data_IF_003055504923
#
_entry.id   IF_003055504923
#
_cell.length_a   1.000
_cell.length_b   1.000
_cell.length_c   1.000
_cell.angle_alpha   90.00
_cell.angle_beta   90.00
_cell.angle_gamma   90.00
#
_symmetry.space_group_name_H-M   'P 1'
#
loop_
_entity.id
_entity.type
_entity.pdbx_description
1 polymer ?
#
# COMPACT_ATOMS: atom_id res chain seq x y z
N UNK A 1 26.40 -19.76 22.31
CA UNK A 1 25.66 -19.34 21.04
C UNK A 1 25.04 -18.04 20.95
N UNK A 2 25.41 -16.95 21.17
CA UNK A 2 24.42 -16.05 20.77
C UNK A 2 23.31 -15.87 19.63
N UNK A 3 21.99 -16.09 19.72
CA UNK A 3 20.89 -16.21 19.03
C UNK A 3 21.01 -14.71 18.76
N UNK A 4 21.90 -13.45 18.58
CA UNK A 4 21.61 -12.33 17.99
C UNK A 4 21.98 -12.30 16.50
N UNK A 5 21.30 -12.45 15.41
CA UNK A 5 21.03 -11.46 14.59
C UNK A 5 19.63 -11.71 13.23
N UNK A 6 18.57 -12.15 14.07
CA UNK A 6 17.01 -12.36 13.56
C UNK A 6 16.82 -11.14 13.11
N UNK A 7 17.16 -9.60 13.61
CA UNK A 7 16.48 -8.46 12.96
C UNK A 7 17.16 -8.18 11.59
N UNK A 8 16.27 -7.55 10.79
CA UNK A 8 16.54 -6.97 9.45
C UNK A 8 17.35 -6.11 9.82
N UNK A 9 19.09 -5.88 8.38
CA UNK A 9 19.33 -4.79 8.66
C UNK A 9 18.40 -3.69 8.30
N UNK A 10 18.68 -2.28 9.09
CA UNK A 10 18.18 -1.35 8.77
C UNK A 10 17.29 -0.57 7.75
N UNK A 11 18.61 -0.82 6.78
CA UNK A 11 18.10 -0.48 5.40
C UNK A 11 17.17 -1.52 5.05
N UNK A 12 16.55 -2.59 5.55
CA UNK A 12 15.50 -3.47 4.94
C UNK A 12 14.17 -2.89 5.79
N UNK A 13 14.04 -2.27 6.91
CA UNK A 13 13.48 -1.40 7.16
C UNK A 13 12.43 -0.46 6.59
N UNK A 14 13.83 0.36 5.73
CA UNK A 14 13.52 1.65 4.87
C UNK A 14 12.84 1.28 3.77
N UNK A 15 13.23 -0.24 3.21
CA UNK A 15 12.69 -0.72 2.14
C UNK A 15 11.17 -0.66 2.09
N UNK A 16 11.14 -1.38 3.27
CA UNK A 16 9.39 -2.33 3.82
C UNK A 16 9.12 -0.21 4.25
N UNK A 17 8.81 0.44 4.82
CA UNK A 17 8.26 1.58 4.99
C UNK A 17 8.26 2.14 3.51
N UNK A 18 9.62 2.57 2.47
CA UNK A 18 9.23 3.17 1.71
C UNK A 18 7.73 2.57 0.60
N UNK A 19 7.93 1.23 0.77
CA UNK A 19 6.92 0.03 -0.23
C UNK A 19 5.14 0.54 0.51
N UNK A 20 5.43 0.47 1.61
CA UNK A 20 4.05 0.90 2.27
C UNK A 20 3.66 2.20 2.19
N UNK A 21 4.69 3.34 2.41
CA UNK A 21 4.11 4.36 1.76
C UNK A 21 3.65 4.69 0.64
N UNK A 22 4.08 4.46 -0.46
CA UNK A 22 3.60 4.16 -1.72
C UNK A 22 2.74 3.55 -2.04
N UNK A 23 2.11 2.25 -1.12
CA UNK A 23 0.77 1.72 -1.11
C UNK A 23 -0.60 2.79 -0.58
N UNK A 24 -0.07 3.45 0.49
CA UNK A 24 -0.93 4.39 0.92
C UNK A 24 -1.24 5.87 0.24
N UNK A 25 -0.16 6.11 -0.57
CA UNK A 25 0.11 7.49 -1.73
C UNK A 25 -1.16 6.44 -2.86
N UNK A 26 -0.61 5.62 -3.64
CA UNK A 26 -1.56 4.81 -4.35
C UNK A 26 -2.91 4.58 -4.62
N UNK A 27 -3.23 3.89 -3.09
CA UNK A 27 -4.78 3.91 -2.33
C UNK A 27 -5.61 5.18 -2.13
N UNK A 28 -4.79 6.35 -1.57
CA UNK A 28 -4.94 7.80 -1.60
C UNK A 28 -5.53 8.69 -2.84
N UNK A 29 -4.18 8.00 -3.97
CA UNK A 29 -5.39 8.38 -5.20
C UNK A 29 -6.06 7.75 -6.14
N UNK A 30 -5.90 6.74 -5.98
CA UNK A 30 -7.11 5.56 -6.52
C UNK A 30 -8.64 6.29 -5.87
N UNK A 31 -8.82 6.73 -4.47
CA UNK A 31 -9.84 7.13 -3.53
C UNK A 31 -10.00 8.60 -4.36
N UNK A 32 -8.93 9.56 -4.79
CA UNK A 32 -9.18 10.50 -5.08
C UNK A 32 -9.92 10.66 -6.53
N UNK A 33 -9.39 10.09 -7.31
CA UNK A 33 -10.30 9.32 -8.85
C UNK A 33 -11.34 9.15 -8.67
N UNK A 34 -11.93 8.31 -7.85
CA UNK A 34 -13.16 7.66 -7.60
C UNK A 34 -14.03 8.84 -7.28
N UNK A 35 -13.55 9.73 -6.34
CA UNK A 35 -14.66 10.81 -6.38
C UNK A 35 -14.59 12.01 -7.71
N UNK A 36 -13.64 12.08 -8.32
CA UNK A 36 -13.88 12.64 -9.33
C UNK A 36 -14.34 11.97 -10.68
N UNK A 37 -14.62 10.95 -10.64
CA UNK A 37 -15.46 10.15 -11.77
C UNK A 37 -17.15 10.27 -11.85
N UNK A 38 -17.77 11.20 -12.63
CA UNK A 38 -18.83 11.29 -12.63
C UNK A 38 -19.40 10.44 -13.58
N UNK A 39 -18.75 9.09 -14.00
CA UNK A 39 -19.11 7.79 -14.91
C UNK A 39 -19.90 6.53 -14.01
N UNK A 40 -20.34 6.97 -12.85
CA UNK A 40 -20.48 5.81 -12.20
C UNK A 40 -20.33 4.10 -11.99
N UNK A 41 -18.98 4.77 -11.92
CA UNK A 41 -17.72 3.86 -12.20
C UNK A 41 -17.10 3.02 -10.49
N UNK A 42 -17.93 3.64 -9.70
CA UNK A 42 -17.35 3.46 -8.03
C UNK A 42 -17.06 1.96 -7.91
N UNK A 43 -17.41 0.37 -8.22
CA UNK A 43 -17.53 -0.40 -8.14
C UNK A 43 -15.79 -0.94 -8.94
N UNK A 44 -15.89 -0.16 -9.64
CA UNK A 44 -14.01 -0.96 -10.52
C UNK A 44 -12.98 0.07 -9.48
N UNK A 45 -13.46 1.48 -8.90
CA UNK A 45 -12.46 2.30 -8.02
C UNK A 45 -12.12 1.16 -6.45
N UNK A 46 -13.54 1.14 -6.09
CA UNK A 46 -13.51 0.35 -4.52
C UNK A 46 -12.58 -0.92 -5.02
N UNK A 47 -12.74 -1.82 -6.26
CA UNK A 47 -12.00 -3.03 -5.85
C UNK A 47 -10.50 -2.59 -5.91
N UNK A 48 -9.79 -1.63 -6.79
CA UNK A 48 -8.61 -1.01 -7.44
C UNK A 48 -7.99 -0.59 -5.45
N UNK A 49 -8.66 0.06 -5.07
CA UNK A 49 -8.35 0.40 -3.65
C UNK A 49 -8.46 -0.74 -2.72
N UNK A 50 -9.19 -1.93 -2.58
CA UNK A 50 -9.03 -2.72 -2.07
C UNK A 50 -7.66 -4.05 -2.44
N UNK A 51 -7.57 -4.20 -3.54
CA UNK A 51 -6.43 -4.31 -3.90
C UNK A 51 -5.07 -4.10 -3.65
N UNK A 52 -4.83 -2.56 -3.76
CA UNK A 52 -3.81 -1.82 -2.88
C UNK A 52 -3.69 -2.06 -1.32
N UNK A 53 -4.76 -2.07 -0.39
CA UNK A 53 -5.09 -2.61 0.79
C UNK A 53 -4.28 -3.77 1.11
N UNK A 54 -4.97 -5.15 0.27
CA UNK A 54 -4.16 -6.31 -0.11
C UNK A 54 -3.07 -6.41 -0.21
N UNK A 55 -2.31 -5.59 -0.87
CA UNK A 55 -1.04 -5.52 -1.32
C UNK A 55 -0.28 -4.92 -0.57
N UNK A 56 -0.37 -4.28 0.43
CA UNK A 56 0.06 -3.45 1.54
C UNK A 56 0.20 -4.31 2.93
N UNK A 57 -0.58 -5.11 3.58
CA UNK A 57 -1.02 -6.01 4.22
C UNK A 57 0.11 -7.37 4.09
N UNK A 58 -0.12 -7.73 2.77
CA UNK A 58 1.49 -8.48 2.50
C UNK A 58 2.73 -8.40 2.62
#
# INVERSE_FOLDING_TARGET
MALFNFLPKEDQYFVSFSQMTSYIYDAARALVEMLDDKSDNYGEHAKRIKNIEHACDE
#
